data_IF_306556494285
#
_entry.id   IF_306556494285
#
_cell.length_a   1.000
_cell.length_b   1.000
_cell.length_c   1.000
_cell.angle_alpha   90.00
_cell.angle_beta   90.00
_cell.angle_gamma   90.00
#
_symmetry.space_group_name_H-M   'P 1'
#
loop_
_entity.id
_entity.type
_entity.pdbx_description
1 polymer ?
#
# COMPACT_ATOMS: atom_id res chain seq x y z
N UNK A 1 16.28 -4.61 -4.89
CA UNK A 1 17.92 -4.78 -4.31
C UNK A 1 17.88 -4.94 -2.89
N UNK A 2 18.83 -6.14 -2.50
CA UNK A 2 18.61 -6.52 -1.21
C UNK A 2 20.22 -6.28 -0.51
N UNK A 3 19.89 -5.57 0.49
CA UNK A 3 21.57 -4.97 1.05
C UNK A 3 21.28 -5.88 2.26
N UNK A 4 21.71 -6.96 2.43
CA UNK A 4 22.37 -8.00 3.96
C UNK A 4 23.69 -8.27 3.84
N UNK A 5 24.44 -7.25 4.68
CA UNK A 5 25.76 -7.10 5.21
C UNK A 5 26.00 -8.05 6.22
N UNK A 6 25.14 -8.56 6.90
CA UNK A 6 25.49 -9.05 8.43
C UNK A 6 25.84 -10.86 8.05
N UNK A 7 26.22 -11.37 8.46
CA UNK A 7 25.73 -12.64 8.82
C UNK A 7 24.84 -13.26 10.09
N UNK A 8 23.79 -13.21 9.55
CA UNK A 8 22.81 -14.03 10.34
C UNK A 8 22.82 -15.47 10.66
N UNK A 9 22.48 -15.90 11.68
CA UNK A 9 22.26 -17.02 11.91
C UNK A 9 21.49 -17.98 10.88
N UNK A 10 21.77 -19.59 10.56
CA UNK A 10 21.01 -20.18 9.27
C UNK A 10 19.58 -20.12 9.88
N UNK A 11 19.04 -19.94 8.71
CA UNK A 11 17.25 -19.57 8.83
C UNK A 11 17.13 -18.05 9.12
N UNK A 12 17.57 -17.17 9.93
CA UNK A 12 17.49 -16.34 9.75
C UNK A 12 17.52 -15.23 8.89
N UNK A 13 16.71 -14.34 7.98
CA UNK A 13 16.91 -13.31 6.93
C UNK A 13 16.04 -12.16 7.19
N UNK A 14 16.34 -11.05 7.86
CA UNK A 14 15.45 -10.07 7.95
C UNK A 14 15.36 -9.38 6.75
N UNK A 15 14.62 -8.90 6.18
CA UNK A 15 14.68 -7.91 4.77
C UNK A 15 14.74 -6.52 4.79
N UNK A 16 16.06 -5.91 4.06
CA UNK A 16 16.61 -5.06 3.71
C UNK A 16 16.77 -4.91 2.51
N UNK A 17 14.91 -4.07 1.83
CA UNK A 17 14.67 -4.20 0.59
C UNK A 17 14.64 -2.84 0.11
N UNK A 18 15.08 -1.91 -1.25
CA UNK A 18 14.72 -1.46 -1.96
C UNK A 18 14.21 -1.30 -2.76
N UNK A 19 12.39 -1.15 -3.47
CA UNK A 19 12.34 -1.39 -4.64
C UNK A 19 11.47 -0.28 -5.61
N UNK A 20 11.76 -0.93 -6.84
CA UNK A 20 11.33 0.37 -7.81
C UNK A 20 10.04 -0.61 -8.12
N UNK A 21 8.74 0.23 -8.48
CA UNK A 21 7.14 -0.70 -8.70
C UNK A 21 6.91 0.52 -9.88
N UNK A 22 6.73 0.25 -11.20
CA UNK A 22 5.79 0.98 -12.35
C UNK A 22 4.81 0.11 -12.94
N UNK A 23 3.70 0.49 -12.37
CA UNK A 23 2.51 -0.56 -13.30
C UNK A 23 1.35 0.57 -13.85
N UNK A 24 0.62 0.07 -15.08
CA UNK A 24 0.05 0.33 -15.90
C UNK A 24 -1.65 -0.58 -16.15
N UNK A 25 -2.67 0.10 -15.00
CA UNK A 25 -3.36 -0.87 -15.11
C UNK A 25 -4.99 -0.44 -15.32
N UNK A 26 -5.34 -0.97 -15.25
CA UNK A 26 -7.47 -1.03 -15.44
C UNK A 26 -7.86 -1.15 -13.76
N UNK A 27 -8.72 -0.09 -13.64
CA UNK A 27 -9.19 -0.02 -12.22
C UNK A 27 -10.73 0.70 -12.06
N UNK A 28 -11.01 0.04 -11.24
CA UNK A 28 -12.23 0.49 -10.27
C UNK A 28 -12.41 1.02 -9.72
N UNK A 29 -12.88 2.29 -9.32
CA UNK A 29 -13.07 3.53 -8.48
C UNK A 29 -13.91 2.42 -7.06
N UNK A 30 -13.20 2.69 -5.56
CA UNK A 30 -13.92 2.35 -5.03
C UNK A 30 -12.92 0.22 -4.12
N UNK A 31 -12.99 -0.28 -5.51
CA UNK A 31 -11.54 -1.95 -4.64
C UNK A 31 -10.54 -1.68 -4.48
N UNK A 32 -10.24 -0.49 -3.64
CA UNK A 32 -9.24 -0.14 -2.50
C UNK A 32 -9.56 0.02 -1.18
N UNK A 33 -10.66 -1.04 -0.54
CA UNK A 33 -10.71 -1.21 0.63
C UNK A 33 -9.82 -2.29 1.16
N UNK A 34 -9.05 -1.41 1.99
CA UNK A 34 -8.02 -2.40 2.78
C UNK A 34 -8.14 -3.89 3.19
N UNK A 35 -9.44 -3.81 3.56
CA UNK A 35 -9.82 -5.50 4.38
C UNK A 35 -10.92 -6.13 3.36
N UNK A 36 -10.90 -5.75 2.26
CA UNK A 36 -11.83 -6.74 1.42
C UNK A 36 -10.89 -7.46 0.21
N UNK A 37 -10.84 -8.92 0.20
CA UNK A 37 -10.20 -9.50 -0.93
C UNK A 37 -10.50 -9.22 -1.99
N UNK A 38 -10.25 -8.95 -3.41
CA UNK A 38 -10.41 -8.78 -4.41
C UNK A 38 -11.18 -9.88 -4.77
N UNK A 39 -10.92 -11.22 -4.18
CA UNK A 39 -12.05 -12.34 -4.55
C UNK A 39 -13.27 -12.54 -4.05
N UNK A 40 -13.61 -11.48 -3.31
CA UNK A 40 -14.92 -11.23 -2.34
C UNK A 40 -16.29 -11.87 -3.54
N UNK A 41 -16.99 -13.11 -3.64
CA UNK A 41 -18.05 -13.16 -4.05
C UNK A 41 -19.28 -12.69 -4.14
N UNK A 42 -19.30 -12.01 -2.91
CA UNK A 42 -20.56 -11.04 -2.51
C UNK A 42 -20.50 -9.68 -3.41
N UNK A 43 -19.24 -9.40 -3.51
CA UNK A 43 -18.97 -7.76 -4.46
C UNK A 43 -19.18 -8.32 -5.56
N UNK A 44 -19.17 -8.95 -6.07
CA UNK A 44 -19.22 -9.62 -7.71
C UNK A 44 -21.11 -9.79 -7.58
N UNK A 45 -21.49 -10.09 -6.74
CA UNK A 45 -23.14 -10.99 -6.39
C UNK A 45 -23.64 -9.27 -6.26
N UNK A 46 -23.18 -8.31 -5.91
CA UNK A 46 -24.09 -7.15 -5.85
C UNK A 46 -23.54 -6.39 -6.79
N UNK A 47 -23.24 -6.34 -7.76
CA UNK A 47 -22.60 -5.41 -9.16
C UNK A 47 -22.98 -6.45 -10.13
N UNK A 48 -24.63 -6.51 -10.43
CA UNK A 48 -25.59 -7.07 -11.32
C UNK A 48 -25.52 -5.67 -12.72
N UNK A 49 -24.79 -4.57 -12.40
CA UNK A 49 -24.51 -4.12 -13.85
C UNK A 49 -23.22 -3.45 -14.06
N UNK A 50 -22.90 -3.72 -15.61
CA UNK A 50 -22.14 -4.14 -16.08
C UNK A 50 -20.98 -2.75 -15.59
N UNK A 51 -19.57 -2.76 -14.69
CA UNK A 51 -18.49 -1.73 -14.43
C UNK A 51 -18.35 -1.05 -15.80
N UNK A 52 -19.47 0.13 -15.90
CA UNK A 52 -18.72 1.24 -16.52
C UNK A 52 -18.11 2.24 -16.59
N UNK A 53 -17.97 2.25 -15.34
CA UNK A 53 -17.03 3.26 -14.36
C UNK A 53 -15.35 2.88 -14.22
N UNK A 54 -14.27 2.84 -14.92
CA UNK A 54 -12.81 2.58 -14.36
C UNK A 54 -11.85 3.85 -14.92
N UNK A 55 -11.03 3.92 -14.33
CA UNK A 55 -9.74 4.66 -14.49
C UNK A 55 -8.70 3.61 -15.46
N UNK A 56 -7.54 4.38 -15.88
CA UNK A 56 -6.30 3.76 -16.04
C UNK A 56 -5.45 4.14 -15.07
N UNK A 57 -4.93 3.59 -14.38
CA UNK A 57 -4.08 3.76 -13.12
C UNK A 57 -2.38 3.72 -13.99
N UNK A 58 -1.84 5.11 -13.72
CA UNK A 58 -0.40 4.72 -14.29
C UNK A 58 -0.04 4.93 -12.53
N UNK A 59 0.95 3.92 -12.35
CA UNK A 59 1.56 3.91 -10.92
C UNK A 59 3.44 4.04 -10.61
N UNK A 60 4.12 5.13 -9.77
CA UNK A 60 5.41 4.39 -9.90
C UNK A 60 5.38 4.46 -8.26
N UNK A 61 6.16 3.59 -7.88
CA UNK A 61 6.66 3.57 -6.55
C UNK A 61 7.98 3.12 -6.25
N UNK A 62 8.84 3.79 -5.37
CA UNK A 62 9.68 3.66 -4.85
C UNK A 62 9.60 3.36 -3.46
N UNK A 63 10.08 2.48 -2.70
CA UNK A 63 10.10 1.57 -1.43
C UNK A 63 11.20 1.37 -0.76
N UNK A 64 11.50 1.46 0.37
CA UNK A 64 12.13 0.84 1.52
C UNK A 64 11.83 -0.33 2.49
N UNK A 65 12.18 -1.05 2.89
CA UNK A 65 11.70 -1.55 3.76
C UNK A 65 12.91 -2.39 4.57
N UNK A 66 12.83 -2.27 5.49
CA UNK A 66 13.84 -3.17 6.75
C UNK A 66 13.19 -3.76 8.10
N UNK A 67 13.60 -4.94 7.98
CA UNK A 67 13.26 -5.51 9.44
C UNK A 67 14.33 -6.12 10.18
N UNK A 68 13.93 -6.08 11.57
CA UNK A 68 14.70 -6.54 12.71
C UNK A 68 14.83 -7.19 13.44
N UNK A 69 15.64 -8.52 13.87
CA UNK A 69 14.91 -9.81 14.23
C UNK A 69 14.29 -9.58 15.74
N UNK A 70 14.07 -8.22 16.32
CA UNK A 70 13.30 -8.15 17.12
C UNK A 70 11.81 -7.94 16.64
N UNK A 71 11.46 -8.50 15.94
CA UNK A 71 9.41 -8.47 15.41
C UNK A 71 9.71 -6.56 15.06
N UNK A 72 10.78 -5.43 14.99
CA UNK A 72 10.57 -4.11 14.26
C UNK A 72 10.38 -4.64 12.69
N UNK A 73 9.84 -3.87 12.39
CA UNK A 73 9.50 -3.12 10.34
C UNK A 73 9.32 -1.98 10.16
N UNK A 74 10.35 -1.65 9.56
CA UNK A 74 10.18 -0.20 8.94
C UNK A 74 9.95 -0.07 7.75
N UNK A 75 9.13 0.63 6.84
CA UNK A 75 8.92 0.80 5.62
C UNK A 75 8.45 2.62 5.22
N UNK A 76 8.93 2.89 4.07
CA UNK A 76 8.99 4.06 3.62
C UNK A 76 9.21 4.35 2.31
N UNK A 77 8.56 4.62 1.41
CA UNK A 77 7.69 5.11 0.17
C UNK A 77 7.30 5.89 -0.50
N UNK A 78 7.92 6.50 -1.45
CA UNK A 78 7.30 7.66 -2.79
C UNK A 78 6.41 6.88 -3.60
N UNK A 79 5.27 7.41 -3.85
CA UNK A 79 4.19 7.19 -5.21
C UNK A 79 4.23 8.16 -5.76
N UNK A 80 4.07 7.99 -7.38
CA UNK A 80 3.41 8.34 -8.23
C UNK A 80 2.23 8.42 -8.93
N UNK A 81 1.42 8.46 -8.57
CA UNK A 81 0.01 7.88 -9.05
C UNK A 81 -0.63 8.64 -10.41
N UNK A 82 -1.22 8.61 -11.47
CA UNK A 82 -2.13 9.64 -12.69
C UNK A 82 -3.01 8.44 -12.71
N UNK A 83 -4.58 9.20 -12.82
CA UNK A 83 -5.71 8.37 -12.92
C UNK A 83 -6.12 8.89 -13.49
N UNK A 84 -6.97 8.21 -15.12
CA UNK A 84 -7.24 8.65 -15.87
C UNK A 84 -8.53 7.69 -16.12
N UNK A 85 -9.48 8.80 -16.18
CA UNK A 85 -10.97 8.54 -16.39
C UNK A 85 -11.33 7.71 -17.70
N UNK A 86 -11.79 6.62 -17.70
CA UNK A 86 -12.63 5.54 -18.80
C UNK A 86 -13.79 5.21 -18.86
N UNK A 87 -14.52 4.85 -19.78
CA UNK A 87 -15.67 4.79 -19.78
C UNK A 87 -16.77 5.85 -19.62
N UNK A 88 -17.58 5.61 -18.74
CA UNK A 88 -18.55 6.99 -18.16
C UNK A 88 -18.29 7.68 -17.11
N UNK A 89 -17.77 7.50 -16.72
CA UNK A 89 -16.79 8.01 -15.80
C UNK A 89 -15.80 9.20 -15.86
N UNK A 90 -16.18 10.25 -14.99
CA UNK A 90 -15.69 11.99 -15.51
C UNK A 90 -15.34 12.32 -14.59
N UNK A 91 -14.42 13.13 -14.25
CA UNK A 91 -13.98 13.88 -13.29
C UNK A 91 -13.85 15.01 -13.66
N UNK A 92 -14.39 16.24 -12.37
CA UNK A 92 -14.44 17.47 -12.63
C UNK A 92 -13.79 18.06 -11.17
N UNK A 93 -13.69 19.37 -11.05
CA UNK A 93 -12.97 20.18 -10.19
C UNK A 93 -13.62 21.52 -10.23
N UNK A 94 -13.56 22.17 -8.71
CA UNK A 94 -14.39 23.19 -8.82
C UNK A 94 -13.22 24.22 -8.27
N UNK A 95 -13.50 25.53 -8.86
CA UNK A 95 -12.57 26.45 -9.36
C UNK A 95 -13.06 27.50 -8.06
N UNK A 96 -11.77 28.17 -7.16
CA UNK A 96 -12.48 29.55 -6.50
C UNK A 96 -13.52 29.86 -6.23
N UNK A 97 -14.02 30.00 -7.96
CA UNK A 97 -15.53 30.87 -7.36
C UNK A 97 -16.89 29.95 -7.75
N UNK A 98 -16.20 28.48 -7.67
CA UNK A 98 -17.46 27.56 -7.30
C UNK A 98 -17.99 27.50 -8.70
N UNK A 99 -17.52 27.07 -9.71
CA UNK A 99 -17.78 26.32 -11.24
C UNK A 99 -17.09 25.57 -11.30
N UNK A 100 -18.00 24.29 -11.99
CA UNK A 100 -17.20 22.51 -11.95
C UNK A 100 -17.25 23.39 -13.61
N UNK A 101 -15.61 22.69 -13.73
CA UNK A 101 -15.26 22.14 -14.90
C UNK A 101 -14.51 21.00 -15.18
N UNK A 102 -14.21 20.28 -16.05
CA UNK A 102 -13.99 18.64 -16.40
C UNK A 102 -12.72 18.54 -16.49
N UNK A 103 -11.60 17.86 -15.42
CA UNK A 103 -10.80 17.87 -15.86
C UNK A 103 -10.40 16.05 -16.69
N UNK A 104 -9.27 16.29 -17.33
CA UNK A 104 -9.10 14.88 -18.01
C UNK A 104 -8.23 13.61 -16.79
N UNK A 105 -7.67 14.22 -15.83
CA UNK A 105 -6.72 13.07 -15.19
C UNK A 105 -6.20 13.81 -14.00
N UNK A 106 -6.20 13.24 -13.09
CA UNK A 106 -5.68 12.93 -12.13
C UNK A 106 -4.29 12.43 -10.84
N UNK A 107 -3.68 13.38 -10.91
CA UNK A 107 -1.57 13.26 -10.14
C UNK A 107 -2.01 13.46 -8.92
N UNK A 108 -2.03 12.35 -8.49
CA UNK A 108 -0.98 12.50 -6.78
C UNK A 108 0.24 11.91 -6.52
N UNK A 109 0.90 12.49 -5.89
CA UNK A 109 2.48 12.58 -5.36
C UNK A 109 2.40 12.32 -3.67
N UNK A 110 2.75 11.16 -3.46
CA UNK A 110 2.65 11.09 -1.90
C UNK A 110 4.30 10.38 -1.67
N UNK A 111 4.30 10.62 -0.42
CA UNK A 111 5.48 9.83 0.65
C UNK A 111 4.50 9.32 1.52
N UNK A 112 5.42 8.34 1.98
CA UNK A 112 4.73 7.95 3.49
C UNK A 112 6.13 6.81 4.22
N UNK A 113 5.32 6.33 5.55
CA UNK A 113 6.13 6.12 6.37
C UNK A 113 5.17 4.89 7.15
N UNK A 114 5.86 3.47 7.72
CA UNK A 114 5.12 2.95 7.77
C UNK A 114 5.86 1.87 9.34
N UNK A 115 5.26 1.53 10.70
CA UNK A 115 6.32 1.42 11.49
C UNK A 115 5.30 -0.23 11.77
N UNK A 116 6.25 -1.25 11.90
CA UNK A 116 5.23 -2.63 11.96
C UNK A 116 5.83 -3.21 13.62
N UNK A 117 5.24 -3.45 14.91
CA UNK A 117 6.35 -3.78 16.05
C UNK A 117 5.13 -5.37 15.85
N UNK A 118 5.79 -6.81 15.66
CA UNK A 118 5.20 -7.73 16.17
C UNK A 118 6.44 -8.91 16.90
N UNK A 119 6.04 -8.48 18.40
CA UNK A 119 6.99 -9.20 19.04
C UNK A 119 7.02 -10.46 19.15
N UNK A 120 8.23 -11.45 18.93
CA UNK A 120 8.44 -13.20 18.98
C UNK A 120 8.17 -13.38 17.22
N UNK A 121 7.82 -12.74 16.34
CA UNK A 121 8.16 -12.68 15.30
C UNK A 121 9.41 -12.81 14.57
N UNK A 122 9.69 -13.62 13.83
CA UNK A 122 11.42 -13.79 13.21
C UNK A 122 11.32 -14.15 11.95
N UNK A 123 11.69 -13.26 10.76
CA UNK A 123 11.97 -13.90 9.36
C UNK A 123 12.56 -14.49 9.54
N UNK A 124 12.17 -15.67 8.23
CA UNK A 124 13.05 -17.37 8.23
C UNK A 124 13.06 -17.13 6.58
N UNK A 125 13.99 -17.93 6.54
CA UNK A 125 14.09 -17.94 4.88
C UNK A 125 13.85 -19.12 4.84
N UNK A 126 12.89 -20.00 3.97
CA UNK A 126 12.20 -20.92 3.56
C UNK A 126 13.40 -21.93 2.27
N UNK A 127 13.79 -23.06 2.40
CA UNK A 127 15.06 -23.84 1.32
C UNK A 127 13.98 -23.42 0.00
N UNK A 128 13.29 -22.87 -0.02
CA UNK A 128 12.56 -22.90 -1.62
C UNK A 128 12.75 -20.83 -2.11
N UNK A 129 13.80 -20.40 -1.55
CA UNK A 129 13.82 -18.66 -1.27
C UNK A 129 13.00 -17.62 -1.49
N UNK A 130 11.88 -18.86 -0.80
CA UNK A 130 10.31 -17.54 -0.41
C UNK A 130 10.79 -17.46 1.15
N UNK A 131 10.72 -16.06 1.79
CA UNK A 131 10.59 -15.92 2.43
C UNK A 131 9.42 -15.91 3.68
N UNK A 132 9.49 -17.04 4.36
CA UNK A 132 8.28 -16.99 5.35
C UNK A 132 8.29 -16.25 6.64
N UNK A 133 7.69 -15.79 7.21
CA UNK A 133 7.23 -15.28 8.89
C UNK A 133 6.89 -16.13 9.32
N UNK A 134 7.77 -16.68 10.53
CA UNK A 134 6.74 -17.16 11.41
C UNK A 134 6.81 -16.61 12.48
N UNK A 135 5.89 -16.83 13.53
CA UNK A 135 5.32 -16.40 14.53
C UNK A 135 5.21 -17.08 15.45
N UNK A 136 6.65 -16.92 16.21
CA UNK A 136 7.14 -18.03 17.29
C UNK A 136 6.21 -17.97 18.81
N UNK A 137 5.74 -16.64 18.71
CA UNK A 137 4.54 -16.49 19.71
C UNK A 137 3.20 -16.37 19.11
N UNK A 138 2.38 -17.56 18.96
CA UNK A 138 1.04 -17.17 18.26
C UNK A 138 -0.42 -16.31 18.52
N UNK A 139 0.38 -15.81 20.25
CA UNK A 139 -0.53 -14.59 21.09
C UNK A 139 0.06 -13.82 20.96
N UNK A 140 1.32 -13.52 20.41
CA UNK A 140 1.72 -11.55 20.72
C UNK A 140 0.83 -11.03 19.62
N UNK A 141 0.71 -9.95 20.14
CA UNK A 141 0.17 -8.80 19.62
C UNK A 141 1.16 -7.95 18.00
N UNK A 142 0.39 -7.82 17.16
CA UNK A 142 0.84 -7.20 16.14
C UNK A 142 0.35 -5.62 15.85
N UNK A 143 0.71 -4.52 17.04
CA UNK A 143 0.91 -3.18 16.02
C UNK A 143 1.44 -2.51 14.72
N UNK A 144 0.66 -1.71 13.94
CA UNK A 144 0.92 -1.05 13.18
C UNK A 144 0.83 0.42 13.19
N UNK A 145 1.26 1.58 12.68
CA UNK A 145 1.30 2.91 12.46
C UNK A 145 1.83 3.20 11.16
N UNK A 146 1.10 3.73 10.24
CA UNK A 146 1.53 4.42 9.43
C UNK A 146 0.54 5.78 8.80
N UNK A 147 1.49 6.93 8.46
CA UNK A 147 0.97 7.68 7.51
C UNK A 147 1.74 8.53 6.75
N UNK A 148 1.37 8.68 5.66
CA UNK A 148 0.99 9.17 4.21
C UNK A 148 1.01 10.78 4.15
N UNK A 149 1.96 11.37 2.74
CA UNK A 149 1.61 12.52 2.81
C UNK A 149 1.10 12.82 1.61
N UNK A 150 0.42 13.61 0.97
CA UNK A 150 0.11 13.74 -0.36
C UNK A 150 0.90 15.42 -0.64
N UNK A 151 1.77 15.59 -1.60
CA UNK A 151 2.53 16.46 -1.68
C UNK A 151 1.93 17.63 -3.10
N UNK A 152 1.99 18.65 -2.61
CA UNK A 152 1.48 19.65 -4.04
C UNK A 152 2.00 19.71 -4.59
N UNK A 153 2.44 20.26 -5.73
CA UNK A 153 3.04 20.71 -6.73
C UNK A 153 4.81 19.68 -6.88
N UNK A 154 4.42 18.47 -6.39
CA UNK A 154 5.93 17.16 -7.32
C UNK A 154 5.03 16.71 -8.15
N UNK A 155 5.64 16.08 -9.31
CA UNK A 155 5.42 15.49 -10.01
C UNK A 155 4.08 15.52 -10.94
N UNK A 156 3.58 17.08 -11.05
CA UNK A 156 1.86 16.92 -11.35
C UNK A 156 0.94 16.96 -10.46
N UNK A 157 1.40 16.78 -9.29
CA UNK A 157 0.30 16.64 -8.45
C UNK A 157 -0.17 17.87 -7.78
N UNK A 158 -1.23 18.51 -7.90
CA UNK A 158 -2.23 19.00 -7.21
C UNK A 158 -2.86 18.93 -5.96
N UNK A 159 -2.67 17.91 -5.12
CA UNK A 159 -3.37 17.73 -3.64
C UNK A 159 -2.48 17.07 -2.42
N UNK A 160 -2.91 18.05 -1.49
CA UNK A 160 -1.96 18.14 -0.78
C UNK A 160 -2.91 17.41 0.30
N UNK A 161 -2.71 16.18 1.52
CA UNK A 161 -3.41 15.65 2.46
C UNK A 161 -2.73 14.81 3.27
N UNK A 162 -3.07 14.45 4.42
CA UNK A 162 -2.13 13.50 5.40
C UNK A 162 -3.55 12.72 5.67
N UNK A 163 -2.80 11.24 5.80
CA UNK A 163 -3.54 10.46 6.06
C UNK A 163 -2.66 9.16 7.39
N UNK A 164 -3.50 9.42 8.07
CA UNK A 164 -2.96 8.48 9.60
C UNK A 164 -3.73 7.15 9.59
N UNK A 165 -2.92 6.01 9.76
CA UNK A 165 -3.74 4.58 9.69
C UNK A 165 -3.07 4.08 11.17
N UNK A 166 -3.74 3.20 12.24
CA UNK A 166 -2.94 2.96 13.34
C UNK A 166 -3.52 1.60 13.55
N UNK A 167 -3.44 0.20 13.63
CA UNK A 167 -3.89 -0.63 14.07
C UNK A 167 -3.45 -1.76 14.86
N UNK A 168 -4.11 -1.94 15.85
CA UNK A 168 -3.69 -3.11 17.03
C UNK A 168 -4.15 -4.69 16.80
N UNK A 169 -3.40 -5.90 16.47
CA UNK A 169 -4.37 -7.17 15.98
C UNK A 169 -3.96 -8.33 16.96
N UNK A 170 -4.43 -8.69 17.84
CA UNK A 170 -4.44 -9.83 18.73
C UNK A 170 -5.51 -11.03 18.43
N UNK A 171 -4.83 -12.10 18.22
CA UNK A 171 -5.36 -14.04 18.17
C UNK A 171 -6.08 -14.13 19.77
N UNK A 172 -7.02 -14.35 19.88
CA UNK A 172 -7.45 -14.78 21.24
C UNK A 172 -8.21 -16.52 20.49
N UNK A 173 -7.53 -17.28 21.35
CA UNK A 173 -8.31 -19.00 21.65
C UNK A 173 -9.82 -18.52 22.30
N UNK A 174 -10.44 -19.08 22.22
CA UNK A 174 -12.01 -19.08 22.99
C UNK A 174 -12.07 -20.64 22.75
#
# INVERSE_FOLDING_TARGET
WAFNKKQYHEGENPRNNLSLMHEYDIYTPGQDFLFTSKDNIFVAWKVGEPITKMSYIRKTMLSYEKEWLNGLTFKTWVRNQNDEPTGTLRYTKRDAYGNMYRINDITTSEAGVQLRFAPGERPYSGRAGKESVFNLSKDAPVFKISHQMGMNNVLGSEYSYNHTEASAEKRIWL
#
